data_IF_044238676216
#
_entry.id   IF_044238676216
#
_cell.length_a   1.000
_cell.length_b   1.000
_cell.length_c   1.000
_cell.angle_alpha   90.00
_cell.angle_beta   90.00
_cell.angle_gamma   90.00
#
_symmetry.space_group_name_H-M   'P 1'
#
loop_
_entity.id
_entity.type
_entity.pdbx_description
1 polymer ?
#
# COMPACT_ATOMS: atom_id res chain seq x y z
N UNK A 1 16.39 -39.45 -6.62
CA UNK A 1 17.88 -39.68 -6.75
C UNK A 1 18.03 -38.38 -7.85
N UNK A 2 18.36 -38.04 -8.57
CA UNK A 2 18.46 -36.99 -9.88
C UNK A 2 18.69 -35.37 -9.25
N UNK A 3 16.63 -35.76 -9.29
CA UNK A 3 15.59 -34.63 -8.40
C UNK A 3 16.48 -33.63 -7.52
N UNK A 4 16.40 -34.46 -6.11
CA UNK A 4 17.13 -34.17 -4.79
C UNK A 4 18.50 -33.43 -5.02
N UNK A 5 19.58 -33.80 -5.74
CA UNK A 5 20.55 -33.90 -6.90
C UNK A 5 20.66 -32.38 -7.29
N UNK A 6 19.45 -32.25 -8.17
CA UNK A 6 19.50 -31.01 -9.13
C UNK A 6 18.30 -29.78 -8.03
N UNK A 7 18.64 -30.15 -7.23
CA UNK A 7 17.33 -29.23 -5.95
C UNK A 7 16.47 -29.02 -6.26
N UNK A 8 15.45 -30.32 -6.72
CA UNK A 8 14.19 -30.07 -6.91
C UNK A 8 12.96 -30.36 -6.01
N UNK A 9 14.23 -30.74 -4.73
CA UNK A 9 13.56 -31.22 -3.28
C UNK A 9 12.16 -29.60 -2.55
N UNK A 10 13.10 -28.92 -3.11
CA UNK A 10 12.51 -27.59 -1.89
C UNK A 10 12.75 -26.46 -2.70
N UNK A 11 11.70 -25.66 -3.62
CA UNK A 11 12.03 -24.00 -3.59
C UNK A 11 10.96 -23.35 -3.05
N UNK A 12 12.32 -21.97 -2.56
CA UNK A 12 12.40 -21.20 -1.57
C UNK A 12 12.51 -20.24 -2.43
N UNK A 13 12.27 -18.89 -1.40
CA UNK A 13 13.03 -17.43 -2.20
C UNK A 13 13.42 -17.18 -0.40
N UNK A 14 14.43 -16.50 0.30
CA UNK A 14 14.39 -15.66 0.99
C UNK A 14 13.81 -14.16 0.42
N UNK A 15 12.83 -13.75 0.97
CA UNK A 15 12.74 -12.16 0.67
C UNK A 15 13.55 -11.06 1.49
N UNK A 16 13.88 -11.79 3.07
CA UNK A 16 14.61 -10.24 3.54
C UNK A 16 14.15 -9.29 4.41
N UNK A 17 12.60 -9.69 4.35
CA UNK A 17 12.02 -8.20 4.68
C UNK A 17 12.48 -7.82 5.86
N UNK A 18 12.40 -6.62 6.24
CA UNK A 18 12.55 -5.48 7.98
C UNK A 18 11.54 -4.87 8.44
N UNK A 19 11.35 -4.77 9.23
CA UNK A 19 10.37 -3.92 10.06
C UNK A 19 10.51 -2.65 9.15
N UNK A 20 9.17 -1.70 9.39
CA UNK A 20 8.82 -0.69 8.88
C UNK A 20 8.22 -0.12 9.66
N UNK A 21 7.72 1.49 9.45
CA UNK A 21 7.09 2.20 10.24
C UNK A 21 5.96 2.68 9.13
N UNK A 22 4.71 2.70 9.95
CA UNK A 22 3.48 3.78 9.32
C UNK A 22 3.46 5.29 9.87
N UNK A 23 3.37 6.49 9.72
CA UNK A 23 3.35 7.41 10.02
C UNK A 23 2.63 8.49 8.84
N UNK A 24 1.25 9.14 9.81
CA UNK A 24 0.26 9.45 9.11
C UNK A 24 -0.35 10.75 9.90
N UNK A 25 -0.90 11.75 9.30
CA UNK A 25 -0.98 13.15 9.77
C UNK A 25 -2.63 13.20 9.09
N UNK A 26 -3.49 14.00 9.91
CA UNK A 26 -4.75 14.60 9.49
C UNK A 26 -5.09 15.37 10.23
N UNK A 27 -6.08 16.21 9.58
CA UNK A 27 -7.07 17.30 10.13
C UNK A 27 -8.45 16.89 9.73
N UNK A 28 -9.00 17.23 10.85
CA UNK A 28 -10.76 17.45 10.97
C UNK A 28 -11.27 18.68 11.00
N UNK A 29 -12.20 19.32 10.00
CA UNK A 29 -12.73 20.83 9.90
C UNK A 29 -14.04 20.67 10.22
N UNK A 30 -14.68 21.28 11.18
CA UNK A 30 -16.48 21.24 11.38
C UNK A 30 -17.09 22.27 10.27
N UNK A 31 -16.68 22.63 9.11
CA UNK A 31 -17.28 23.14 8.24
C UNK A 31 -18.83 24.33 8.67
N UNK A 32 -19.73 23.07 8.61
CA UNK A 32 -21.37 23.79 9.08
C UNK A 32 -21.36 23.27 10.08
N UNK A 33 -22.46 22.73 10.94
CA UNK A 33 -23.07 21.82 12.01
C UNK A 33 -23.19 20.65 11.25
N UNK A 34 -23.71 20.64 9.95
CA UNK A 34 -23.88 19.37 9.10
C UNK A 34 -22.34 18.99 8.79
N UNK A 35 -21.66 19.36 8.42
CA UNK A 35 -20.52 19.44 7.60
C UNK A 35 -19.04 19.39 8.15
N UNK A 36 -18.68 18.06 8.10
CA UNK A 36 -17.13 17.67 8.52
C UNK A 36 -16.42 17.44 6.99
N UNK A 37 -15.56 18.38 7.05
CA UNK A 37 -14.49 18.10 5.92
C UNK A 37 -13.07 17.69 6.37
N UNK A 38 -12.45 16.33 6.29
CA UNK A 38 -11.13 15.76 6.37
C UNK A 38 -10.41 15.35 5.22
N UNK A 39 -9.18 15.95 5.88
CA UNK A 39 -7.83 15.08 4.77
C UNK A 39 -6.48 14.52 5.52
N UNK A 40 -6.48 13.70 4.91
CA UNK A 40 -4.93 13.31 5.61
C UNK A 40 -3.91 13.03 4.51
N UNK A 41 -2.52 12.91 5.30
CA UNK A 41 -1.14 12.19 4.40
C UNK A 41 -0.62 11.06 5.18
N UNK A 42 -0.28 9.77 4.65
CA UNK A 42 0.73 8.64 5.00
C UNK A 42 1.82 8.72 4.17
N UNK A 43 2.70 8.44 5.35
CA UNK A 43 4.02 7.58 4.33
C UNK A 43 4.37 6.15 5.31
N UNK A 44 4.65 5.28 4.29
CA UNK A 44 5.02 3.88 4.51
C UNK A 44 6.10 3.65 3.85
N UNK A 45 7.16 3.50 4.53
CA UNK A 45 8.51 3.14 3.84
C UNK A 45 8.16 1.80 3.05
N UNK A 46 8.67 1.00 2.15
CA UNK A 46 9.05 -0.50 2.14
C UNK A 46 9.41 -1.54 3.03
N UNK A 47 9.06 -2.22 3.22
CA UNK A 47 9.86 -3.46 4.01
C UNK A 47 10.35 -4.14 3.00
N UNK A 48 10.74 -3.71 1.78
CA UNK A 48 11.68 -4.55 1.14
C UNK A 48 12.77 -3.57 0.36
N UNK A 49 13.99 -4.22 0.57
CA UNK A 49 15.78 -3.83 0.18
C UNK A 49 15.35 -3.71 -1.42
N UNK A 50 16.20 -3.19 -2.28
CA UNK A 50 16.56 -3.17 -4.01
C UNK A 50 17.05 -4.34 -4.11
N UNK A 51 17.86 -5.39 -3.72
CA UNK A 51 17.97 -6.49 -3.36
C UNK A 51 17.95 -7.45 -3.39
N UNK A 52 16.34 -7.78 -2.38
CA UNK A 52 15.92 -9.13 -2.23
C UNK A 52 14.14 -8.53 -2.76
N UNK A 53 13.85 -7.38 -3.09
CA UNK A 53 12.94 -7.33 -3.79
C UNK A 53 12.60 -8.50 -5.54
N UNK A 54 11.27 -8.56 -5.38
CA UNK A 54 11.08 -9.47 -6.48
C UNK A 54 9.51 -9.02 -7.24
N UNK A 55 9.33 -9.72 -9.12
CA UNK A 55 8.33 -9.47 -9.46
C UNK A 55 7.18 -10.09 -9.19
N UNK A 56 6.90 -10.41 -7.97
CA UNK A 56 5.46 -11.20 -7.43
C UNK A 56 5.19 -10.03 -6.18
N UNK A 57 5.97 -9.14 -5.47
CA UNK A 57 5.56 -8.09 -4.75
C UNK A 57 6.42 -7.05 -4.76
N UNK A 58 6.64 -5.86 -5.96
CA UNK A 58 7.31 -5.15 -6.51
C UNK A 58 6.82 -3.34 -5.44
N UNK A 59 6.95 -3.74 -4.43
CA UNK A 59 6.73 -2.52 -3.33
C UNK A 59 7.36 -1.76 -3.20
N UNK A 60 7.15 -0.37 -3.89
CA UNK A 60 8.03 0.96 -2.69
C UNK A 60 7.83 1.81 -1.97
N UNK A 61 8.52 2.29 -1.50
CA UNK A 61 7.89 3.32 -0.21
C UNK A 61 6.49 4.25 -0.68
N UNK A 62 5.52 4.42 0.17
CA UNK A 62 4.34 4.06 -0.35
C UNK A 62 4.12 5.59 0.32
N UNK A 63 3.06 6.55 -0.19
CA UNK A 63 2.59 7.93 0.28
C UNK A 63 0.96 7.73 -0.23
N UNK A 64 0.19 8.25 1.17
CA UNK A 64 -1.29 8.37 0.55
C UNK A 64 -1.88 9.47 0.94
N UNK A 65 -2.25 10.07 0.31
CA UNK A 65 -3.08 11.56 0.18
C UNK A 65 -4.60 10.89 0.28
N UNK A 66 -5.61 12.03 1.31
CA UNK A 66 -6.97 11.31 1.82
C UNK A 66 -7.32 12.81 1.55
N UNK A 67 -8.96 12.75 1.08
CA UNK A 67 -9.95 13.71 1.52
C UNK A 67 -11.25 13.28 1.54
N UNK A 68 -12.07 13.92 2.52
CA UNK A 68 -13.32 12.95 2.55
C UNK A 68 -14.05 14.45 3.13
N UNK A 69 -15.15 13.74 3.18
CA UNK A 69 -16.61 14.61 3.92
C UNK A 69 -17.47 13.80 4.47
N UNK A 70 -17.91 14.27 5.69
CA UNK A 70 -19.37 13.80 6.90
C UNK A 70 -20.70 14.64 6.36
N UNK A 71 -21.34 14.26 6.10
CA UNK A 71 -22.74 14.74 6.37
C UNK A 71 -24.20 14.38 7.28
N UNK A 72 -23.81 14.86 8.22
CA UNK A 72 -25.01 14.85 8.94
C UNK A 72 -26.35 15.48 9.26
N UNK A 73 -27.16 15.11 8.72
CA UNK A 73 -28.56 15.68 8.03
C UNK A 73 -29.43 15.90 9.46
N UNK A 74 -29.07 15.17 10.07
CA UNK A 74 -29.94 15.11 11.49
C UNK A 74 -29.18 14.43 12.80
N UNK A 75 -29.39 14.53 13.96
CA UNK A 75 -28.38 13.77 15.35
C UNK A 75 -28.52 12.14 14.93
N UNK A 76 -29.20 11.88 13.90
CA UNK A 76 -29.10 10.72 14.41
C UNK A 76 -28.50 9.71 13.44
N UNK A 77 -28.29 10.48 12.07
CA UNK A 77 -27.55 9.92 11.31
C UNK A 77 -26.60 10.71 10.74
N UNK A 78 -25.57 9.49 10.17
CA UNK A 78 -24.01 10.44 9.41
C UNK A 78 -23.68 9.57 8.14
N UNK A 79 -24.13 10.41 6.92
CA UNK A 79 -22.70 10.15 5.56
C UNK A 79 -21.86 10.18 5.66
N UNK A 80 -20.97 9.39 5.44
CA UNK A 80 -19.47 9.77 4.94
C UNK A 80 -19.16 9.23 4.16
N UNK A 81 -18.35 10.14 3.30
CA UNK A 81 -17.24 9.46 1.90
C UNK A 81 -16.17 10.12 1.93
N UNK A 82 -15.10 8.84 1.38
CA UNK A 82 -13.68 9.33 1.55
C UNK A 82 -12.86 8.97 0.27
N UNK A 83 -12.09 9.73 -0.65
CA UNK A 83 -11.05 9.08 -1.54
C UNK A 83 -9.84 9.20 -0.82
N UNK A 84 -9.13 8.17 -1.62
CA UNK A 84 -7.40 7.86 -1.01
C UNK A 84 -6.86 7.80 -2.32
N UNK A 85 -6.06 8.58 -2.64
CA UNK A 85 -4.80 8.48 -3.70
C UNK A 85 -3.49 7.85 -3.47
N UNK A 86 -3.13 6.89 -3.67
CA UNK A 86 -1.81 6.14 -2.99
C UNK A 86 -0.79 5.98 -4.40
N UNK A 87 0.27 6.49 -3.82
CA UNK A 87 1.29 6.08 -4.73
C UNK A 87 2.78 6.07 -4.42
N UNK A 88 3.71 4.49 -5.61
CA UNK A 88 5.08 4.22 -4.53
C UNK A 88 5.84 5.19 -5.26
N UNK A 89 7.19 5.13 -4.63
CA UNK A 89 7.95 5.35 -5.23
C UNK A 89 8.76 4.36 -5.95
N UNK A 90 9.32 4.45 -7.45
CA UNK A 90 9.73 3.46 -8.29
C UNK A 90 10.26 1.93 -8.03
N UNK A 91 9.56 1.07 -8.32
CA UNK A 91 10.33 -0.13 -7.19
C UNK A 91 11.27 -0.71 -8.47
N UNK A 92 12.76 -0.72 -8.27
CA UNK A 92 13.72 -1.26 -9.42
C UNK A 92 13.51 -2.91 -8.70
N UNK A 93 13.96 -4.02 -9.62
CA UNK A 93 13.85 -5.59 -8.90
C UNK A 93 15.19 -5.46 -10.56
N UNK A 94 16.29 -6.21 -9.75
CA UNK A 94 17.16 -6.93 -10.81
C UNK A 94 18.08 -8.28 -9.92
N UNK A 95 17.65 -9.03 -11.14
CA UNK A 95 17.82 -10.41 -10.53
C UNK A 95 19.01 -11.06 -11.43
N UNK A 96 19.65 -11.58 -10.76
CA UNK A 96 20.84 -11.98 -11.55
C UNK A 96 20.92 -13.75 -11.34
N UNK A 97 20.91 -14.21 -12.66
CA UNK A 97 20.77 -15.48 -13.70
C UNK A 97 21.68 -16.46 -13.01
N UNK A 98 21.06 -17.97 -13.28
CA UNK A 98 21.75 -18.90 -12.43
C UNK A 98 21.78 -20.00 -13.63
N UNK A 99 22.24 -20.79 -13.46
CA UNK A 99 22.17 -21.65 -14.79
C UNK A 99 20.91 -22.45 -14.87
N UNK A 100 19.85 -22.35 -14.35
CA UNK A 100 18.51 -22.52 -14.24
C UNK A 100 17.49 -21.92 -14.45
N UNK A 101 18.15 -20.01 -14.29
CA UNK A 101 17.21 -19.20 -13.96
C UNK A 101 17.63 -18.11 -14.81
N UNK A 102 17.60 -17.49 -15.90
CA UNK A 102 17.18 -16.47 -16.69
C UNK A 102 17.46 -15.09 -15.77
N UNK A 103 18.74 -14.06 -15.94
CA UNK A 103 18.39 -13.10 -15.31
C UNK A 103 17.59 -11.89 -15.34
N UNK A 104 16.81 -11.25 -14.88
CA UNK A 104 15.89 -10.41 -14.83
C UNK A 104 16.05 -8.98 -14.79
N UNK A 105 15.51 -7.99 -15.22
CA UNK A 105 15.21 -6.22 -14.85
C UNK A 105 14.13 -5.73 -14.62
N UNK A 106 13.41 -5.27 -13.86
CA UNK A 106 11.99 -4.48 -13.57
C UNK A 106 12.09 -3.07 -13.44
N UNK A 107 11.29 -2.57 -13.68
CA UNK A 107 10.49 -0.94 -12.76
C UNK A 107 9.14 -0.89 -13.25
N UNK A 108 9.24 -1.09 -11.72
CA UNK A 108 7.57 -0.86 -11.07
C UNK A 108 7.35 0.62 -11.00
N UNK A 109 5.80 1.22 -11.27
CA UNK A 109 5.40 2.21 -10.93
C UNK A 109 4.06 2.22 -10.99
N UNK A 110 3.92 2.08 -9.54
CA UNK A 110 2.59 1.61 -8.98
C UNK A 110 1.83 2.61 -8.10
N UNK A 111 0.58 2.90 -8.40
CA UNK A 111 -0.66 3.69 -7.75
C UNK A 111 -1.81 3.13 -7.34
N UNK A 112 -2.46 3.68 -6.81
CA UNK A 112 -3.88 3.22 -6.15
C UNK A 112 -4.62 4.08 -6.11
N UNK A 113 -6.11 4.34 -6.16
CA UNK A 113 -7.26 4.57 -5.86
C UNK A 113 -8.22 3.95 -5.16
N UNK A 114 -8.42 4.72 -3.92
CA UNK A 114 -9.47 3.84 -2.91
C UNK A 114 -10.92 4.51 -2.68
N UNK A 115 -12.20 4.56 -2.96
CA UNK A 115 -13.45 4.97 -2.39
C UNK A 115 -13.90 4.33 -1.14
N UNK A 116 -14.63 5.03 0.02
CA UNK A 116 -15.20 4.54 0.91
C UNK A 116 -16.25 5.34 1.00
N UNK A 117 -17.33 4.80 1.22
CA UNK A 117 -18.85 5.13 1.66
C UNK A 117 -18.69 4.55 2.76
N UNK A 118 -19.28 5.13 4.27
CA UNK A 118 -20.14 4.98 4.87
C UNK A 118 -21.63 5.66 5.79
N UNK A 119 -22.11 4.74 6.52
CA UNK A 119 -23.32 5.02 7.08
C UNK A 119 -23.01 4.75 8.61
N UNK A 120 -23.97 5.83 9.45
CA UNK A 120 -23.65 5.88 11.03
C UNK A 120 -25.29 6.03 11.66
N UNK A 121 -25.81 5.29 12.01
CA UNK A 121 -27.45 5.79 12.77
C UNK A 121 -27.47 5.76 14.21
N UNK A 122 -27.49 6.48 15.28
CA UNK A 122 -28.01 6.48 16.36
C UNK A 122 -29.29 6.41 17.12
N UNK A 123 -29.37 5.46 17.89
CA UNK A 123 -30.95 5.36 18.59
C UNK A 123 -31.01 5.54 19.60
#
# INVERSE_FOLDING_TARGET
ALGQALGFNTIGEDLNWRDTWSFSVGTSYQATPEWVLRTGFAYEPSPTSNEDRNVRIPVGDRKVFTVGAGWSPNQDLTVDVAYAYLWETTAGVNQEGSALQPAYSAKYDNSAHGLTAQVTYRF
#
